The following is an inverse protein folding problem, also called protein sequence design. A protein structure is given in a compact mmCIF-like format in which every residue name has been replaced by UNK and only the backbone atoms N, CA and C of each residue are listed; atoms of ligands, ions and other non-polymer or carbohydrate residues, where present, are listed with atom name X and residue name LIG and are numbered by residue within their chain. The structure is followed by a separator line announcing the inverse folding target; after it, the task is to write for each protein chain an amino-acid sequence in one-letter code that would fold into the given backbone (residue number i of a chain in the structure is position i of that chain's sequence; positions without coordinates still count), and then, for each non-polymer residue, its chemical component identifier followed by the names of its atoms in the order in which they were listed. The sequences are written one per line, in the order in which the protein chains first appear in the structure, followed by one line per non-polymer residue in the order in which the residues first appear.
data_IF_094127213503
#
_entry.id   IF_094127213503
#
_cell.length_a   1.000
_cell.length_b   1.000
_cell.length_c   1.000
_cell.angle_alpha   90.00
_cell.angle_beta   90.00
_cell.angle_gamma   90.00
#
_symmetry.space_group_name_H-M   'P 1'
#
loop_
_entity.id
_entity.type
_entity.pdbx_description
1 polymer ?
#
# COMPACT_ATOMS: atom_id res chain seq x y z
N UNK A 1 19.85 5.92 -11.12
CA UNK A 1 19.00 4.57 -10.38
C UNK A 1 19.89 3.42 -10.10
N UNK A 2 20.51 3.20 -9.14
CA UNK A 2 20.75 1.84 -9.36
C UNK A 2 20.42 1.02 -8.94
N UNK A 3 19.80 0.09 -9.83
CA UNK A 3 18.88 -1.08 -9.83
C UNK A 3 19.78 -2.06 -9.48
N UNK A 4 19.91 -3.15 -8.30
CA UNK A 4 20.48 -4.19 -8.55
C UNK A 4 20.05 -5.37 -9.41
N UNK A 5 21.21 -5.78 -10.30
CA UNK A 5 21.02 -6.81 -11.73
C UNK A 5 20.12 -8.00 -10.65
N UNK A 6 18.99 -7.94 -10.44
CA UNK A 6 18.02 -9.03 -9.68
C UNK A 6 17.95 -9.94 -10.49
N UNK A 7 18.12 -11.14 -11.25
CA UNK A 7 17.53 -11.94 -12.17
C UNK A 7 15.67 -12.41 -12.15
N UNK A 8 15.27 -12.27 -12.55
CA UNK A 8 13.95 -12.62 -12.75
C UNK A 8 13.50 -13.83 -11.45
N UNK A 9 14.41 -14.66 -11.08
CA UNK A 9 14.24 -15.90 -10.27
C UNK A 9 14.71 -15.57 -9.33
N UNK A 10 15.54 -14.47 -8.60
CA UNK A 10 15.82 -13.94 -7.61
C UNK A 10 14.58 -12.98 -7.09
N UNK A 11 13.81 -11.77 -8.13
CA UNK A 11 12.63 -11.27 -7.59
C UNK A 11 11.77 -12.30 -7.21
N UNK A 12 11.38 -13.26 -8.30
CA UNK A 12 10.37 -14.37 -7.69
C UNK A 12 10.61 -15.01 -6.07
N UNK A 13 11.55 -15.19 -5.90
CA UNK A 13 12.31 -15.52 -4.63
C UNK A 13 11.69 -14.61 -3.30
N UNK A 14 12.35 -13.46 -3.63
CA UNK A 14 12.20 -12.50 -2.81
C UNK A 14 10.50 -11.72 -2.69
N UNK A 15 9.99 -11.74 -3.62
CA UNK A 15 8.44 -11.50 -3.83
C UNK A 15 7.43 -12.89 -4.09
N UNK A 16 7.51 -13.46 -2.66
CA UNK A 16 6.37 -14.84 -3.05
C UNK A 16 4.97 -14.03 -3.05
N UNK A 17 4.79 -13.55 -1.92
CA UNK A 17 3.40 -13.00 -1.73
C UNK A 17 2.95 -11.59 -2.13
N UNK A 18 2.02 -11.10 -2.52
CA UNK A 18 1.77 -9.81 -2.49
C UNK A 18 1.73 -8.81 -0.79
N UNK A 19 2.20 -9.70 -0.01
CA UNK A 19 2.36 -9.00 1.46
C UNK A 19 4.00 -9.09 1.32
N UNK A 20 4.72 -9.64 0.51
CA UNK A 20 6.48 -8.81 0.94
C UNK A 20 6.28 -7.93 -0.47
N UNK A 21 5.41 -7.63 -1.23
CA UNK A 21 5.64 -6.94 -2.28
C UNK A 21 5.16 -5.82 -1.68
N UNK A 22 4.46 -5.64 -1.03
CA UNK A 22 3.85 -4.16 0.06
C UNK A 22 4.20 -3.88 1.32
N UNK A 23 5.12 -4.78 1.84
CA UNK A 23 5.82 -4.30 3.02
C UNK A 23 7.00 -4.10 2.08
N UNK A 24 8.08 -4.47 0.92
CA UNK A 24 9.22 -3.65 0.28
C UNK A 24 8.94 -2.46 -0.03
N UNK A 25 7.54 -2.34 -0.70
CA UNK A 25 7.17 -0.81 -0.86
C UNK A 25 6.96 0.02 0.27
N UNK A 26 6.79 -0.63 1.34
CA UNK A 26 5.68 0.65 2.14
C UNK A 26 7.89 1.17 2.88
N UNK A 27 8.74 -0.04 3.06
CA UNK A 27 9.49 0.66 3.58
C UNK A 27 10.53 1.07 2.69
N UNK A 28 10.26 1.31 1.16
CA UNK A 28 11.28 2.26 -0.03
C UNK A 28 10.36 3.36 0.37
N UNK A 29 8.85 3.78 0.48
CA UNK A 29 8.12 4.83 0.52
C UNK A 29 8.50 5.51 1.49
N UNK A 30 8.91 5.09 2.53
CA UNK A 30 9.25 5.18 3.79
C UNK A 30 10.00 4.87 4.77
N UNK A 31 11.24 5.20 4.14
CA UNK A 31 12.61 4.20 5.26
C UNK A 31 12.79 4.72 6.91
N UNK A 32 12.52 5.81 7.15
CA UNK A 32 12.26 5.82 8.28
C UNK A 32 10.44 5.98 9.49
N UNK A 33 10.33 4.86 9.28
CA UNK A 33 8.33 4.71 9.59
C UNK A 33 7.73 5.60 8.64
N UNK A 34 6.35 5.76 8.66
CA UNK A 34 5.06 6.14 8.14
C UNK A 34 5.04 7.51 8.20
N UNK A 35 5.27 8.18 7.14
CA UNK A 35 4.80 9.84 7.29
C UNK A 35 3.93 10.06 6.35
N UNK A 36 2.65 10.53 6.90
CA UNK A 36 1.59 11.37 5.62
C UNK A 36 2.15 12.54 4.62
N UNK A 37 1.89 11.99 3.86
CA UNK A 37 2.61 13.30 2.67
C UNK A 37 1.44 14.35 2.98
N UNK A 38 0.22 14.60 3.36
CA UNK A 38 -0.72 15.22 3.38
C UNK A 38 -0.86 16.17 4.93
N UNK A 39 -0.61 15.23 5.78
CA UNK A 39 -0.06 15.91 7.07
C UNK A 39 0.98 15.94 8.00
N UNK A 40 2.14 15.55 7.11
CA UNK A 40 3.10 15.48 8.17
C UNK A 40 3.18 14.34 9.27
N UNK A 41 2.22 14.15 9.64
CA UNK A 41 2.14 12.77 10.79
C UNK A 41 2.68 11.95 10.35
N UNK A 42 2.95 10.74 11.48
CA UNK A 42 3.23 9.33 11.54
C UNK A 42 2.17 8.53 11.82
N UNK A 43 1.34 9.06 12.48
CA UNK A 43 -0.30 8.46 12.69
C UNK A 43 -0.71 7.63 11.07
N UNK A 44 -0.28 6.63 10.83
CA UNK A 44 -0.35 5.63 9.79
C UNK A 44 -1.12 4.29 10.30
N UNK A 45 -2.90 3.29 9.84
CA UNK A 45 -3.21 2.68 10.04
C UNK A 45 -3.19 1.49 8.87
N UNK A 46 -2.75 0.35 9.41
CA UNK A 46 -3.44 -0.62 7.81
C UNK A 46 -4.56 -1.14 8.25
N UNK A 47 -4.88 -0.98 6.96
CA UNK A 47 -6.52 -1.17 6.59
C UNK A 47 -6.35 -2.91 6.25
N UNK A 48 -7.38 -3.50 6.61
CA UNK A 48 -7.73 -4.92 6.16
C UNK A 48 -8.36 -5.26 5.61
N UNK A 49 -9.24 -4.28 4.60
CA UNK A 49 -10.03 -4.36 3.90
C UNK A 49 -9.09 -4.28 2.33
N UNK A 50 -8.00 -2.95 2.29
CA UNK A 50 -7.61 -2.81 1.03
C UNK A 50 -6.00 -3.11 2.11
N UNK A 51 -4.88 -3.48 1.33
CA UNK A 51 -3.28 -3.59 1.52
C UNK A 51 -2.48 -2.65 1.55
N UNK A 52 -3.04 -1.71 2.28
CA UNK A 52 -2.33 -0.02 2.11
C UNK A 52 -2.71 0.25 3.55
N UNK A 53 -1.72 0.68 3.44
CA UNK A 53 -1.81 1.81 4.75
C UNK A 53 -2.12 3.55 4.79
N UNK A 54 -2.71 3.95 5.37
CA UNK A 54 -3.53 5.51 5.63
C UNK A 54 -3.24 6.12 6.50
N UNK A 55 -3.44 7.73 6.19
CA UNK A 55 -3.69 8.05 7.57
C UNK A 55 -4.69 8.12 8.38
N UNK A 56 -4.10 7.99 10.11
CA UNK A 56 -5.62 8.08 10.66
C UNK A 56 -6.94 9.18 10.69
N UNK A 57 -5.99 10.75 10.40
CA UNK A 57 -6.68 11.81 9.48
C UNK A 57 -7.20 11.53 8.31
N UNK A 58 -6.64 10.74 7.36
CA UNK A 58 -7.41 11.00 6.03
C UNK A 58 -8.07 9.86 5.78
N UNK A 59 -8.15 9.34 6.00
CA UNK A 59 -8.47 7.48 5.82
C UNK A 59 -9.77 7.44 5.16
N UNK A 60 -9.91 7.27 3.96
CA UNK A 60 -11.01 7.20 3.34
C UNK A 60 -11.55 6.34 3.02
N UNK A 61 -12.59 5.42 4.40
CA UNK A 61 -12.49 4.11 4.33
C UNK A 61 -14.30 4.53 3.63
N UNK A 62 -13.85 3.86 2.03
CA UNK A 62 -15.24 3.56 1.26
C UNK A 62 -15.64 2.29 1.74
N UNK A 63 -16.74 2.32 2.27
CA UNK A 63 -17.46 0.56 2.74
C UNK A 63 -17.71 -0.24 1.33
N UNK A 64 -17.01 -1.43 1.08
CA UNK A 64 -16.74 -1.96 0.00
C UNK A 64 -18.31 -2.64 -0.47
N UNK A 65 -19.01 -1.71 -0.75
CA UNK A 65 -20.49 -2.47 -1.77
C UNK A 65 -21.10 -1.42 -1.97
N UNK A 66 -20.89 -0.61 -3.35
CA UNK A 66 -21.82 0.46 -4.32
C UNK A 66 -20.75 -0.16 -6.09
N UNK A 67 -20.80 -1.00 -6.25
CA UNK A 67 -20.94 -1.92 -7.01
C UNK A 67 -22.17 -2.95 -7.48
N UNK A 68 -23.39 -1.97 -6.76
CA UNK A 68 -24.86 -2.57 -7.64
C UNK A 68 -25.58 -1.39 -8.23
N UNK A 69 -25.47 -1.38 -9.19
CA UNK A 69 -26.55 -1.03 -10.30
C UNK A 69 -27.16 0.75 -10.12
N UNK A 70 -26.80 1.74 -10.22
CA UNK A 70 -27.63 2.33 -10.74
C UNK A 70 -27.96 2.34 -12.27
N UNK A 71 -29.49 1.63 -12.47
CA UNK A 71 -29.73 1.57 -14.23
C UNK A 71 -29.80 2.83 -14.44
N UNK A 72 -29.20 3.39 -15.20
CA UNK A 72 -29.65 4.40 -15.77
C UNK A 72 -30.88 4.63 -16.31
N UNK A 73 -31.65 5.37 -15.61
CA UNK A 73 -33.28 5.70 -16.51
C UNK A 73 -33.47 7.17 -15.59
#
# INVERSE_FOLDING_TARGET
MNTPEASFLTWQQQFRTNKDCLQYLKEMKWPNGFMCPQCGHDNGIDLHCRELTECSLHINIQPDHLITLMPIT
#
